data_IF_876234163758
#
_entry.id   IF_876234163758
#
_cell.length_a   1.000
_cell.length_b   1.000
_cell.length_c   1.000
_cell.angle_alpha   90.00
_cell.angle_beta   90.00
_cell.angle_gamma   90.00
#
_symmetry.space_group_name_H-M   'P 1'
#
loop_
_entity.id
_entity.type
_entity.pdbx_description
1 polymer ?
#
# COMPACT_ATOMS: atom_id res chain seq x y z
N UNK A 1 -14.40 0.94 -12.54
CA UNK A 1 -14.51 0.72 -11.23
C UNK A 1 -14.86 1.95 -10.88
N UNK A 2 -14.66 3.19 -10.94
CA UNK A 2 -15.08 4.64 -10.33
C UNK A 2 -16.32 4.73 -11.10
N UNK A 3 -16.93 4.47 -12.23
CA UNK A 3 -18.05 5.26 -12.69
C UNK A 3 -19.46 4.20 -11.88
N UNK A 4 -19.26 2.82 -12.13
CA UNK A 4 -20.15 1.89 -11.40
C UNK A 4 -19.93 2.14 -10.00
N UNK A 5 -19.16 2.64 -9.04
CA UNK A 5 -19.26 2.91 -7.83
C UNK A 5 -19.78 4.65 -7.36
N UNK A 6 -20.08 5.53 -8.02
CA UNK A 6 -20.80 6.66 -8.07
C UNK A 6 -22.52 6.25 -8.55
N UNK A 7 -22.13 6.01 -9.82
CA UNK A 7 -23.52 5.93 -10.84
C UNK A 7 -24.51 4.71 -9.99
N UNK A 8 -23.86 3.35 -9.56
CA UNK A 8 -24.65 2.57 -9.37
C UNK A 8 -24.91 2.50 -7.16
N UNK A 9 -23.67 2.88 -6.92
CA UNK A 9 -23.84 2.87 -4.97
C UNK A 9 -23.77 4.07 -5.09
N UNK A 10 -24.08 5.30 -5.33
CA UNK A 10 -23.97 6.44 -4.88
C UNK A 10 -22.87 6.98 -4.05
N UNK A 11 -21.81 6.48 -3.94
CA UNK A 11 -20.99 6.34 -2.68
C UNK A 11 -20.24 8.45 -3.27
N UNK A 12 -20.43 9.13 -1.71
CA UNK A 12 -19.77 10.16 -2.47
C UNK A 12 -18.32 10.59 -2.32
N UNK A 13 -17.52 9.49 -2.44
CA UNK A 13 -16.24 10.01 -2.75
C UNK A 13 -15.06 8.49 -3.14
N UNK A 14 -14.14 8.38 -3.45
CA UNK A 14 -13.15 7.51 -3.61
C UNK A 14 -11.94 7.57 -3.78
N UNK A 15 -11.16 7.14 -2.22
CA UNK A 15 -9.87 7.44 -2.56
C UNK A 15 -9.02 6.16 -2.74
N UNK A 16 -8.58 6.14 -3.96
CA UNK A 16 -7.35 5.61 -4.90
C UNK A 16 -6.14 5.57 -4.24
N UNK A 17 -5.63 4.58 -3.17
CA UNK A 17 -4.67 3.97 -3.15
C UNK A 17 -4.12 2.68 -2.94
N UNK A 18 -2.43 2.38 -3.15
CA UNK A 18 -1.87 1.79 -3.80
C UNK A 18 -1.84 0.18 -1.87
N UNK A 19 -2.28 -0.66 -2.07
CA UNK A 19 -2.77 -1.67 -0.77
C UNK A 19 -1.37 -1.49 0.15
N UNK A 20 -0.26 -1.60 -0.40
CA UNK A 20 0.77 -1.69 0.05
C UNK A 20 1.70 -0.26 0.97
N UNK A 21 0.78 0.85 0.86
CA UNK A 21 1.22 2.14 1.71
C UNK A 21 0.45 2.33 2.38
N UNK A 22 -0.89 1.44 2.65
CA UNK A 22 -1.72 1.41 3.40
C UNK A 22 -0.76 0.59 4.88
N UNK A 23 -1.02 -0.47 3.67
CA UNK A 23 -0.35 -1.71 4.80
C UNK A 23 0.61 -1.46 5.99
N UNK A 24 2.07 -0.82 5.34
CA UNK A 24 3.26 -0.08 5.56
C UNK A 24 3.04 0.94 7.29
N UNK A 25 1.68 2.16 6.74
CA UNK A 25 1.30 2.96 7.96
C UNK A 25 0.85 2.43 8.75
N UNK A 26 0.25 1.35 8.48
CA UNK A 26 -0.80 0.50 9.79
C UNK A 26 0.37 -0.52 10.13
N UNK A 27 0.98 -0.89 9.60
CA UNK A 27 1.77 -1.50 10.45
C UNK A 27 3.18 -0.92 11.14
N UNK A 28 3.54 0.25 11.08
CA UNK A 28 3.92 1.72 11.64
C UNK A 28 3.12 1.71 12.90
N UNK A 29 1.89 2.10 13.06
CA UNK A 29 1.32 2.46 13.82
C UNK A 29 0.61 1.61 15.21
N UNK A 30 0.96 0.32 14.47
CA UNK A 30 0.86 -0.67 15.89
C UNK A 30 2.25 -0.65 16.35
N UNK A 31 3.09 -0.32 16.21
CA UNK A 31 4.61 -0.33 16.73
C UNK A 31 5.16 0.83 17.66
N UNK A 32 4.32 2.03 17.81
CA UNK A 32 4.61 3.01 18.69
C UNK A 32 6.04 3.61 18.73
N UNK A 33 6.11 3.97 17.52
CA UNK A 33 7.41 4.65 17.77
C UNK A 33 7.12 5.84 17.02
N UNK A 34 6.15 6.60 18.65
CA UNK A 34 6.61 8.52 18.44
C UNK A 34 7.89 9.40 17.96
N UNK A 35 7.91 9.38 16.82
CA UNK A 35 8.13 10.49 16.22
C UNK A 35 8.63 9.97 14.83
N UNK A 36 8.36 10.85 13.64
CA UNK A 36 8.60 10.71 12.18
C UNK A 36 7.35 9.61 11.65
N UNK A 37 6.45 10.54 10.84
CA UNK A 37 5.61 9.43 10.15
C UNK A 37 6.64 8.71 9.45
N UNK A 38 6.34 7.15 9.25
CA UNK A 38 7.67 6.43 8.55
C UNK A 38 7.06 5.91 6.97
N UNK A 39 7.13 7.28 6.59
CA UNK A 39 6.86 7.39 5.38
C UNK A 39 7.21 6.33 4.14
N UNK A 40 8.31 5.94 5.10
CA UNK A 40 9.69 5.23 4.43
C UNK A 40 10.04 3.65 5.12
N UNK A 41 9.99 2.55 4.41
CA UNK A 41 10.03 1.20 4.55
C UNK A 41 9.90 -0.06 3.48
N UNK A 42 9.57 -0.79 3.81
CA UNK A 42 9.73 -1.97 2.64
C UNK A 42 8.49 -2.75 3.41
N UNK A 43 7.51 -3.04 2.21
CA UNK A 43 6.53 -3.93 2.56
C UNK A 43 6.70 -5.61 1.68
N UNK A 44 6.78 -6.39 2.08
CA UNK A 44 6.69 -7.69 1.77
C UNK A 44 4.91 -8.36 1.56
N UNK A 45 4.68 -8.14 0.46
CA UNK A 45 2.40 -8.78 0.37
C UNK A 45 2.87 -10.55 -0.03
N UNK A 46 2.83 -11.51 0.84
CA UNK A 46 3.32 -12.69 0.63
C UNK A 46 1.73 -13.02 0.03
N UNK A 47 1.72 -13.35 -1.13
CA UNK A 47 0.28 -13.72 -2.04
C UNK A 47 0.58 -14.84 -2.43
N UNK A 48 -0.31 -16.47 -2.51
CA UNK A 48 -0.65 -17.40 -3.11
C UNK A 48 0.32 -17.80 -4.72
N UNK A 49 0.17 -17.06 -5.35
CA UNK A 49 1.06 -16.93 -6.75
C UNK A 49 2.21 -16.54 -6.35
N UNK A 50 2.60 -15.54 -5.63
CA UNK A 50 4.01 -13.99 -5.54
C UNK A 50 4.35 -13.72 -4.57
N UNK A 51 5.18 -14.00 -3.89
CA UNK A 51 5.57 -12.62 -2.62
C UNK A 51 6.02 -11.62 -3.96
N UNK A 52 5.38 -10.46 -3.00
CA UNK A 52 5.89 -8.78 -3.52
C UNK A 52 6.31 -8.22 -2.63
N UNK A 53 7.94 -7.64 -3.08
CA UNK A 53 9.00 -6.93 -1.98
C UNK A 53 9.02 -5.63 -2.70
N UNK A 54 8.15 -4.56 -1.95
CA UNK A 54 7.69 -3.25 -2.36
C UNK A 54 8.36 -1.96 -1.43
N UNK A 55 9.36 -1.60 -1.99
CA UNK A 55 10.16 -0.26 -1.17
C UNK A 55 8.87 0.76 -1.23
N UNK A 56 8.94 1.50 -0.35
CA UNK A 56 8.04 2.74 -0.60
C UNK A 56 8.89 3.79 0.11
N UNK A 57 9.19 5.05 -0.08
CA UNK A 57 9.87 6.32 0.55
C UNK A 57 8.70 7.50 0.71
N UNK A 58 8.60 7.87 1.53
CA UNK A 58 8.31 9.02 1.17
C UNK A 58 6.28 8.86 1.16
N UNK A 59 5.73 7.77 1.19
CA UNK A 59 4.86 7.45 1.24
C UNK A 59 4.54 7.20 -0.41
N UNK A 60 5.78 7.17 -1.40
CA UNK A 60 5.94 6.70 -2.49
C UNK A 60 6.28 5.54 -2.60
N UNK A 61 5.63 4.82 -3.35
CA UNK A 61 6.26 3.28 -3.76
C UNK A 61 7.25 3.84 -4.92
N UNK A 62 8.50 2.90 -4.94
CA UNK A 62 9.74 3.00 -5.78
C UNK A 62 9.28 2.18 -6.96
N UNK A 63 9.09 2.27 -7.59
CA UNK A 63 8.09 1.25 -8.78
C UNK A 63 9.61 0.70 -9.37
N UNK A 64 10.57 1.22 -9.47
CA UNK A 64 11.95 1.03 -10.13
C UNK A 64 12.67 -0.45 -9.43
N UNK A 65 12.19 -0.53 -7.98
CA UNK A 65 12.79 -1.01 -7.14
C UNK A 65 12.10 -2.36 -6.25
N UNK A 66 10.90 -2.72 -7.19
CA UNK A 66 9.74 -3.95 -7.06
C UNK A 66 10.30 -4.89 -7.29
N UNK A 67 10.37 -6.09 -6.78
CA UNK A 67 10.43 -7.16 -7.11
C UNK A 67 9.61 -8.60 -6.78
N UNK A 68 9.12 -9.35 -7.77
CA UNK A 68 8.18 -10.37 -7.18
C UNK A 68 8.72 -11.95 -7.69
N UNK A 69 8.75 -12.65 -6.13
CA UNK A 69 9.63 -13.71 -5.79
C UNK A 69 7.95 -14.58 -6.59
N UNK A 70 8.30 -15.98 -7.30
CA UNK A 70 7.50 -16.31 -7.86
C UNK A 70 7.59 -17.63 -7.49
N UNK A 71 6.24 -18.27 -6.59
CA UNK A 71 6.22 -19.59 -5.75
C UNK A 71 5.63 -20.79 -6.57
#
# INVERSE_FOLDING_TARGET
>A
MGEIMFEMFNVPGLYIVVNYVLALVVGYTTSKVCDWFPSTGVVADVGDRATHILPVADGYVIGSSINSILI
#
